data_IF_349740832117
#
_entry.id   IF_349740832117
#
_cell.length_a   1.000
_cell.length_b   1.000
_cell.length_c   1.000
_cell.angle_alpha   90.00
_cell.angle_beta   90.00
_cell.angle_gamma   90.00
#
_symmetry.space_group_name_H-M   'P 1'
#
loop_
_entity.id
_entity.type
_entity.pdbx_description
1 polymer ?
#
# COMPACT_ATOMS: atom_id res chain seq x y z
N UNK A 1 -19.66 -7.61 0.79
CA UNK A 1 -18.98 -7.98 -0.68
C UNK A 1 -20.02 -7.08 -1.84
N UNK A 2 -19.13 -5.74 -2.76
CA UNK A 2 -20.07 -4.94 -3.28
C UNK A 2 -20.24 -6.09 -4.19
N UNK A 3 -21.57 -5.44 -4.81
CA UNK A 3 -22.07 -6.08 -6.38
C UNK A 3 -20.89 -5.87 -7.62
N UNK A 4 -20.45 -4.77 -7.71
CA UNK A 4 -19.04 -4.05 -8.45
C UNK A 4 -18.12 -5.63 -8.12
N UNK A 5 -17.82 -6.07 -7.32
CA UNK A 5 -16.53 -7.35 -6.90
C UNK A 5 -16.88 -8.87 -7.75
N UNK A 6 -18.59 -8.85 -7.22
CA UNK A 6 -18.84 -9.94 -8.48
C UNK A 6 -18.89 -9.83 -9.74
N UNK A 7 -18.92 -8.58 -10.31
CA UNK A 7 -19.41 -8.75 -12.32
C UNK A 7 -17.93 -8.38 -11.87
N UNK A 8 -16.51 -7.91 -11.79
CA UNK A 8 -15.45 -8.03 -12.10
C UNK A 8 -14.87 -9.73 -11.99
N UNK A 9 -15.14 -10.33 -11.35
CA UNK A 9 -15.01 -11.47 -11.26
C UNK A 9 -15.34 -12.04 -12.40
N UNK A 10 -16.60 -12.11 -12.78
CA UNK A 10 -17.54 -12.66 -14.16
C UNK A 10 -17.12 -12.28 -15.18
N UNK A 11 -16.64 -11.43 -15.49
CA UNK A 11 -16.11 -10.52 -16.31
C UNK A 11 -14.71 -11.08 -16.51
N UNK A 12 -13.53 -10.80 -15.49
CA UNK A 12 -12.32 -11.49 -15.93
C UNK A 12 -12.43 -12.80 -16.37
N UNK A 13 -12.89 -13.85 -15.46
CA UNK A 13 -13.38 -15.30 -15.66
C UNK A 13 -13.52 -15.32 -17.16
N UNK A 14 -14.34 -14.09 -18.14
CA UNK A 14 -14.88 -14.61 -19.41
C UNK A 14 -14.28 -13.67 -20.36
N UNK A 15 -13.47 -13.29 -19.83
CA UNK A 15 -12.23 -12.60 -20.87
C UNK A 15 -10.92 -12.59 -20.74
N UNK A 16 -10.34 -12.58 -19.69
CA UNK A 16 -9.08 -12.69 -19.56
C UNK A 16 -8.87 -13.55 -18.58
N UNK A 17 -8.65 -15.16 -18.67
CA UNK A 17 -8.64 -15.70 -16.82
C UNK A 17 -7.54 -15.70 -16.47
N UNK A 18 -6.56 -15.56 -17.18
CA UNK A 18 -4.95 -15.04 -16.85
C UNK A 18 -5.19 -14.37 -15.52
N UNK A 19 -5.79 -12.74 -15.50
CA UNK A 19 -5.91 -11.83 -14.91
C UNK A 19 -7.18 -12.00 -13.47
N UNK A 20 -7.46 -13.63 -13.39
CA UNK A 20 -8.50 -13.50 -12.32
C UNK A 20 -7.59 -13.90 -10.97
N UNK A 21 -6.05 -14.41 -11.31
CA UNK A 21 -5.49 -14.13 -10.11
C UNK A 21 -4.84 -13.07 -9.49
N UNK A 22 -5.23 -12.10 -10.21
CA UNK A 22 -4.64 -10.98 -9.93
C UNK A 22 -5.91 -10.27 -9.11
N UNK A 23 -6.86 -10.10 -9.68
CA UNK A 23 -8.06 -9.96 -9.09
C UNK A 23 -9.09 -10.30 -8.09
N UNK A 24 -8.19 -11.90 -7.73
CA UNK A 24 -8.51 -12.52 -6.53
C UNK A 24 -7.81 -11.94 -5.17
N UNK A 25 -6.31 -11.33 -5.87
CA UNK A 25 -5.28 -11.14 -4.12
C UNK A 25 -5.85 -9.82 -4.43
N UNK A 26 -5.87 -8.93 -5.21
CA UNK A 26 -6.57 -7.79 -5.21
C UNK A 26 -7.70 -7.41 -4.04
N UNK A 27 -8.62 -8.31 -4.26
CA UNK A 27 -9.71 -8.34 -3.12
C UNK A 27 -9.19 -8.82 -1.72
N UNK A 28 -8.16 -9.73 -1.82
CA UNK A 28 -7.81 -10.44 -0.17
C UNK A 28 -6.89 -9.42 0.13
N UNK A 29 -6.29 -8.58 -1.00
CA UNK A 29 -4.93 -7.41 -0.30
C UNK A 29 -6.25 -6.30 0.67
N UNK A 30 -7.38 -6.21 -0.19
CA UNK A 30 -8.44 -5.36 0.50
C UNK A 30 -9.24 -5.88 1.67
N UNK A 31 -9.39 -6.35 1.79
CA UNK A 31 -9.92 -7.51 3.30
C UNK A 31 -8.50 -7.21 4.35
N UNK A 32 -7.54 -8.06 3.91
CA UNK A 32 -6.39 -7.76 5.29
C UNK A 32 -6.07 -6.19 5.44
N UNK A 33 -6.00 -5.70 4.28
CA UNK A 33 -5.11 -4.35 5.10
C UNK A 33 -6.22 -3.43 5.57
N UNK A 34 -7.73 -3.64 5.43
CA UNK A 34 -8.83 -3.01 6.28
C UNK A 34 -8.73 -3.94 7.56
N UNK A 35 -8.54 -4.82 7.98
CA UNK A 35 -9.02 -5.70 9.09
C UNK A 35 -7.76 -6.08 9.80
N UNK A 36 -6.75 -6.05 8.98
CA UNK A 36 -5.11 -6.22 10.07
C UNK A 36 -5.07 -5.42 11.20
N UNK A 37 -5.28 -4.35 11.17
CA UNK A 37 -5.26 -3.32 12.15
C UNK A 37 -6.02 -3.43 13.23
N UNK A 38 -5.68 -3.47 14.70
CA UNK A 38 -5.40 -4.36 15.87
C UNK A 38 -6.81 -3.14 16.49
N UNK A 39 -7.36 -3.35 17.18
CA UNK A 39 -8.37 -2.16 18.05
C UNK A 39 -7.89 -1.06 18.68
N UNK A 40 -8.16 0.19 18.71
CA UNK A 40 -7.92 1.26 18.90
C UNK A 40 -6.24 1.12 18.82
N UNK A 41 -5.62 1.12 17.76
CA UNK A 41 -4.44 1.32 17.32
C UNK A 41 -4.40 2.29 15.97
N UNK A 42 -3.11 2.63 15.65
CA UNK A 42 -2.90 3.62 14.51
C UNK A 42 -2.95 2.90 13.07
N UNK A 43 -4.12 3.10 12.18
CA UNK A 43 -3.68 3.41 10.94
C UNK A 43 -3.05 3.91 9.95
N UNK A 44 -2.17 3.73 9.17
CA UNK A 44 -1.64 4.64 8.22
C UNK A 44 -1.68 4.60 6.86
N UNK A 45 -2.37 5.40 6.35
CA UNK A 45 -2.65 5.17 4.72
C UNK A 45 -1.65 6.78 3.61
N UNK A 46 -0.70 6.00 3.62
CA UNK A 46 0.04 6.66 2.30
C UNK A 46 -0.47 6.76 1.27
N UNK A 47 -0.76 7.76 0.15
CA UNK A 47 -1.31 7.89 -0.94
C UNK A 47 -3.05 7.02 -0.65
N UNK A 48 -4.03 8.56 -0.02
CA UNK A 48 -5.10 8.03 0.68
C UNK A 48 -6.11 8.16 -0.52
N UNK A 49 -5.91 8.94 -1.56
CA UNK A 49 -6.43 9.58 -2.96
C UNK A 49 -8.20 10.02 -2.53
N UNK A 50 -8.88 9.29 -2.95
CA UNK A 50 -10.43 9.44 -2.51
C UNK A 50 -10.60 8.70 -0.84
N UNK A 51 -9.82 8.11 -0.50
CA UNK A 51 -10.26 7.75 0.81
C UNK A 51 -11.36 6.22 0.90
N UNK A 52 -11.19 5.67 -0.27
CA UNK A 52 -11.39 4.28 -0.34
C UNK A 52 -11.21 2.93 1.32
N UNK A 53 -9.79 3.43 1.49
CA UNK A 53 -9.43 2.39 1.91
C UNK A 53 -10.01 3.20 3.57
N UNK A 54 -9.58 4.69 3.82
CA UNK A 54 -10.07 4.92 4.98
C UNK A 54 -11.59 4.64 5.33
N UNK A 55 -12.54 4.95 4.55
CA UNK A 55 -13.79 4.30 4.60
C UNK A 55 -13.96 2.51 4.78
N UNK A 56 -13.49 2.15 4.73
CA UNK A 56 -13.34 0.72 4.88
C UNK A 56 -13.32 0.07 6.10
N UNK A 57 -12.25 1.29 6.83
CA UNK A 57 -11.18 0.83 8.06
C UNK A 57 -12.49 1.22 9.02
N UNK A 58 -12.71 2.48 8.54
CA UNK A 58 -13.49 2.98 9.61
C UNK A 58 -14.94 2.37 9.97
N UNK A 59 -15.27 1.52 8.87
CA UNK A 59 -16.94 1.10 8.75
C UNK A 59 -16.63 -0.25 9.30
N UNK A 60 -15.37 -1.03 8.96
CA UNK A 60 -14.94 -2.34 9.80
C UNK A 60 -14.98 -1.77 11.63
N UNK A 61 -14.15 -0.82 11.69
CA UNK A 61 -13.46 -0.76 13.25
C UNK A 61 -14.11 0.74 13.57
N UNK A 62 -14.48 1.76 14.23
CA UNK A 62 -15.06 3.09 14.52
C UNK A 62 -13.24 3.27 15.61
N UNK A 63 -12.57 2.25 16.13
CA UNK A 63 -11.56 2.69 17.09
C UNK A 63 -10.44 2.41 16.73
N UNK A 64 -10.31 2.38 15.53
CA UNK A 64 -9.07 2.86 14.96
C UNK A 64 -8.77 4.25 14.57
N UNK A 65 -7.28 4.71 15.36
CA UNK A 65 -7.04 5.95 14.48
C UNK A 65 -6.51 5.51 13.27
N UNK A 66 -7.02 6.56 12.40
CA UNK A 66 -6.71 6.37 10.84
C UNK A 66 -5.69 7.75 11.26
N UNK A 67 -4.60 7.65 10.08
CA UNK A 67 -3.63 9.18 9.96
C UNK A 67 -3.40 8.87 8.29
N UNK A 68 -4.03 10.07 7.37
CA UNK A 68 -4.07 9.68 6.10
C UNK A 68 -3.23 10.90 5.58
N UNK A 69 -2.15 10.71 4.70
CA UNK A 69 -1.12 11.30 3.68
C UNK A 69 -1.65 11.39 2.35
N UNK A 70 -2.16 12.44 1.73
CA UNK A 70 -2.05 12.98 0.39
C UNK A 70 -1.48 14.06 -0.41
N UNK A 71 -0.76 13.83 -1.37
CA UNK A 71 -0.09 14.80 -2.21
C UNK A 71 -1.14 15.90 -2.78
N UNK A 72 -1.99 15.43 -3.39
CA UNK A 72 -2.96 16.61 -4.41
C UNK A 72 -3.44 17.47 -3.27
N UNK A 73 -3.06 18.79 -3.29
CA UNK A 73 -4.46 19.40 -1.84
C UNK A 73 -5.53 19.41 -2.04
N UNK A 74 -6.06 19.22 -3.37
CA UNK A 74 -7.82 19.27 -3.72
C UNK A 74 -7.93 17.99 -3.05
N UNK A 75 -7.66 17.22 -3.16
CA UNK A 75 -7.43 15.44 -3.15
C UNK A 75 -7.66 15.67 -1.22
N UNK A 76 -6.78 15.98 -0.46
CA UNK A 76 -6.41 16.03 0.62
C UNK A 76 -7.41 17.14 1.29
N UNK A 77 -8.19 18.39 1.05
CA UNK A 77 -9.27 18.72 1.44
C UNK A 77 -10.44 18.16 1.17
N UNK A 78 -10.35 17.24 0.32
CA UNK A 78 -11.90 16.48 0.09
C UNK A 78 -11.71 15.47 0.93
N UNK A 79 -10.98 14.98 1.94
CA UNK A 79 -10.58 13.81 2.29
C UNK A 79 -11.09 14.43 3.71
N UNK A 80 -10.40 15.77 4.22
CA UNK A 80 -11.09 15.83 5.16
C UNK A 80 -12.31 16.57 5.54
N UNK A 81 -13.06 17.30 4.64
CA UNK A 81 -14.95 17.24 4.04
C UNK A 81 -15.64 15.89 4.27
N UNK A 82 -15.12 14.65 4.07
CA UNK A 82 -15.59 13.80 4.11
C UNK A 82 -15.12 12.61 4.79
N UNK A 83 -14.34 12.93 5.81
CA UNK A 83 -13.65 12.33 6.66
C UNK A 83 -13.46 12.97 8.19
N UNK A 84 -14.09 13.41 8.84
CA UNK A 84 -13.51 14.55 10.11
C UNK A 84 -12.74 14.03 10.80
N UNK A 85 -13.03 12.78 10.79
CA UNK A 85 -12.39 12.22 12.29
C UNK A 85 -10.73 11.80 11.80
N UNK A 86 -10.20 11.48 10.77
CA UNK A 86 -9.33 11.39 10.17
C UNK A 86 -8.75 12.56 10.21
N UNK A 87 -6.80 12.16 10.42
CA UNK A 87 -6.18 12.71 10.59
C UNK A 87 -5.54 13.25 9.26
N UNK A 88 -6.14 14.39 8.58
CA UNK A 88 -5.19 14.41 6.66
C UNK A 88 -4.13 15.06 7.15
N UNK A 89 -2.84 14.83 6.45
CA UNK A 89 -1.67 15.54 5.92
C UNK A 89 -1.70 15.67 4.44
N UNK A 90 -1.22 16.89 3.77
CA UNK A 90 -1.47 17.34 2.68
C UNK A 90 0.38 17.08 1.72
N UNK A 91 0.89 16.27 2.01
CA UNK A 91 2.52 15.87 2.04
C UNK A 91 2.41 14.89 1.40
N UNK A 92 3.87 14.78 0.00
CA UNK A 92 4.49 13.64 -0.55
C UNK A 92 5.28 13.28 0.47
N UNK A 93 5.40 11.82 0.75
CA UNK A 93 6.13 11.59 1.63
C UNK A 93 7.50 10.25 0.82
N UNK A 94 8.36 10.71 1.67
CA UNK A 94 9.85 10.21 0.92
C UNK A 94 10.52 10.28 2.47
N UNK A 95 12.14 10.36 1.45
CA UNK A 95 13.69 10.07 2.37
C UNK A 95 14.21 11.43 2.59
N UNK A 96 13.25 12.62 2.13
CA UNK A 96 13.97 13.73 1.85
C UNK A 96 12.70 14.92 2.76
N UNK A 97 13.44 15.84 3.30
CA UNK A 97 12.38 17.21 3.43
C UNK A 97 12.33 18.08 2.22
N UNK A 98 11.29 19.02 2.44
CA UNK A 98 11.25 19.99 1.51
C UNK A 98 10.20 19.85 0.40
N UNK A 99 10.45 20.41 -1.11
CA UNK A 99 9.16 20.47 -1.99
C UNK A 99 9.98 19.89 -3.02
N UNK A 100 8.66 19.00 -3.75
CA UNK A 100 9.43 18.41 -5.22
C UNK A 100 8.39 18.48 -6.37
N UNK A 101 8.48 18.51 -7.43
CA UNK A 101 7.72 18.11 -8.43
C UNK A 101 6.94 16.85 -8.49
N UNK A 102 5.42 17.03 -8.70
CA UNK A 102 4.19 16.14 -8.66
C UNK A 102 3.53 16.18 -10.13
N UNK A 103 3.58 14.68 -10.47
CA UNK A 103 2.83 14.84 -11.89
C UNK A 103 1.20 14.12 -11.40
N UNK A 104 0.25 14.89 -11.83
CA UNK A 104 -0.82 14.75 -11.87
C UNK A 104 -1.89 13.89 -13.26
N UNK A 105 -2.22 12.96 -13.17
CA UNK A 105 -2.54 12.04 -14.07
C UNK A 105 -4.03 12.69 -14.62
N UNK A 106 -3.95 13.76 -14.83
CA UNK A 106 -5.58 14.12 -15.57
C UNK A 106 -6.68 12.87 -15.95
N UNK A 107 -6.07 11.80 -16.47
CA UNK A 107 -7.12 10.91 -17.21
C UNK A 107 -7.78 10.13 -16.03
N UNK A 108 -6.82 9.41 -15.35
CA UNK A 108 -6.42 8.62 -14.28
C UNK A 108 -5.24 8.90 -12.82
N UNK A 109 -6.76 9.73 -12.63
CA UNK A 109 -5.67 10.16 -11.11
C UNK A 109 -5.08 9.47 -9.87
N UNK A 110 -5.44 8.13 -9.95
CA UNK A 110 -5.00 7.16 -9.36
C UNK A 110 -3.10 7.24 -9.65
N UNK A 111 -2.71 7.04 -10.86
CA UNK A 111 -1.45 6.83 -11.39
C UNK A 111 -0.89 8.30 -11.42
N UNK A 112 -1.30 9.32 -10.39
CA UNK A 112 -0.50 10.39 -10.16
C UNK A 112 0.53 10.39 -9.39
N UNK A 113 1.90 10.44 -9.69
CA UNK A 113 3.34 10.44 -8.68
C UNK A 113 4.21 11.45 -8.86
N UNK A 114 5.31 10.92 -8.23
CA UNK A 114 6.33 11.86 -7.82
C UNK A 114 7.42 11.71 -9.19
N UNK A 115 6.99 10.75 -10.24
CA UNK A 115 7.79 10.50 -11.15
C UNK A 115 7.70 11.20 -12.22
N UNK A 116 8.59 11.27 -13.22
CA UNK A 116 8.49 12.07 -14.13
C UNK A 116 7.45 11.05 -15.09
N UNK A 117 6.63 11.85 -15.57
CA UNK A 117 5.82 10.83 -16.86
C UNK A 117 6.70 10.48 -18.11
N UNK A 118 6.72 9.76 -18.67
CA UNK A 118 7.04 9.67 -20.28
C UNK A 118 6.94 9.89 -21.32
N UNK A 119 7.37 10.50 -22.10
CA UNK A 119 7.29 11.24 -23.14
C UNK A 119 6.03 10.66 -23.62
N UNK A 120 5.59 9.79 -23.72
CA UNK A 120 3.76 9.37 -24.37
C UNK A 120 2.59 10.01 -23.26
N UNK A 121 3.33 10.20 -22.23
CA UNK A 121 2.39 10.42 -20.78
C UNK A 121 2.35 12.12 -20.89
N UNK A 122 3.19 12.41 -21.04
CA UNK A 122 3.38 14.19 -20.54
C UNK A 122 2.60 14.90 -21.15
N UNK A 123 1.72 14.94 -22.25
CA UNK A 123 0.46 15.41 -22.39
C UNK A 123 -1.25 15.14 -21.67
N UNK A 124 -1.03 14.09 -21.19
CA UNK A 124 -1.98 13.88 -19.80
C UNK A 124 -1.96 14.17 -18.42
N UNK A 125 0.00 14.70 -18.03
CA UNK A 125 0.09 15.22 -16.90
C UNK A 125 0.50 16.53 -16.72
N UNK A 126 0.02 16.87 -15.35
CA UNK A 126 0.16 18.44 -14.84
C UNK A 126 1.19 18.26 -13.90
N UNK A 127 1.86 18.90 -13.92
CA UNK A 127 3.45 19.29 -12.83
C UNK A 127 3.19 20.65 -11.74
N UNK A 128 2.87 19.60 -10.78
CA UNK A 128 2.41 20.56 -9.33
C UNK A 128 3.47 20.61 -8.37
N UNK A 129 3.76 21.79 -7.65
CA UNK A 129 4.48 21.60 -6.59
C UNK A 129 4.04 21.16 -5.38
N UNK A 130 4.98 20.59 -4.70
CA UNK A 130 3.82 20.02 -3.43
C UNK A 130 5.09 19.63 -2.21
N UNK A 131 4.65 20.05 -0.93
CA UNK A 131 6.09 19.64 0.07
C UNK A 131 6.15 18.16 0.22
N UNK A 132 7.44 17.74 0.43
CA UNK A 132 7.89 16.57 0.91
C UNK A 132 8.28 16.34 2.14
N UNK A 133 8.18 14.98 2.63
CA UNK A 133 8.27 15.27 4.38
C UNK A 133 8.51 13.69 4.58
N UNK A 134 9.24 13.38 5.76
CA UNK A 134 9.89 11.91 6.14
C UNK A 134 8.42 11.47 6.77
N UNK A 135 8.21 10.26 6.95
CA UNK A 135 6.57 9.35 7.66
C UNK A 135 6.66 9.46 9.01
N UNK A 136 8.36 9.73 9.66
CA UNK A 136 9.73 10.10 10.88
C UNK A 136 8.50 11.39 11.34
N UNK A 137 8.77 12.38 10.45
CA UNK A 137 8.75 13.57 11.17
C UNK A 137 7.73 14.01 11.26
N UNK A 138 6.53 13.30 10.74
CA UNK A 138 4.84 14.12 10.06
C UNK A 138 4.16 13.02 11.38
N UNK A 139 4.61 11.64 11.56
CA UNK A 139 3.69 10.82 12.61
C UNK A 139 4.51 10.75 13.67
N UNK A 140 4.08 11.10 15.33
CA UNK A 140 4.86 10.62 16.09
C UNK A 140 4.07 9.77 17.21
N UNK A 141 3.97 8.44 16.63
CA UNK A 141 2.89 7.31 17.81
C UNK A 141 3.45 6.49 18.13
N UNK A 142 3.10 5.51 18.82
CA UNK A 142 3.89 4.20 19.53
C UNK A 142 2.74 3.46 19.10
N UNK A 143 1.69 3.60 18.97
CA UNK A 143 1.01 2.28 18.55
C UNK A 143 0.59 2.13 17.24
N UNK A 144 1.34 2.37 16.65
CA UNK A 144 1.61 2.00 14.49
C UNK A 144 1.17 1.10 14.15
N UNK A 145 -0.22 0.48 13.75
CA UNK A 145 -0.47 -1.26 13.99
C UNK A 145 0.04 -1.61 12.25
N UNK A 146 -0.54 -0.74 11.23
CA UNK A 146 -0.60 -1.43 9.91
C UNK A 146 -0.26 0.67 9.41
N UNK A 147 0.93 0.00 7.95
CA UNK A 147 0.94 1.20 7.00
C UNK A 147 0.63 0.83 5.79
N UNK A 148 -0.44 1.57 5.00
CA UNK A 148 -0.92 0.73 3.73
C UNK A 148 -0.42 1.71 2.94
N UNK A 149 1.20 2.12 2.04
CA UNK A 149 1.80 2.75 1.02
C UNK A 149 1.47 2.16 -0.48
N UNK A 150 0.41 3.39 -1.03
CA UNK A 150 0.25 3.40 -2.75
C UNK A 150 0.55 5.15 -3.48
N UNK A 151 1.85 4.42 -3.50
CA UNK A 151 2.37 6.21 -3.91
C UNK A 151 3.49 6.01 -5.58
N UNK A 152 2.94 5.26 -6.18
CA UNK A 152 2.98 4.78 -7.98
C UNK A 152 4.74 5.02 -7.64
N UNK A 153 5.13 4.49 -7.23
CA UNK A 153 6.45 4.39 -7.79
C UNK A 153 7.53 4.94 -6.38
N UNK A 154 7.59 5.39 -5.76
CA UNK A 154 8.11 6.47 -4.39
C UNK A 154 8.04 5.33 -3.09
N UNK A 155 7.74 3.77 -2.90
CA UNK A 155 7.33 3.04 -1.72
C UNK A 155 8.83 3.23 -1.30
N UNK A 156 9.75 2.79 -2.26
CA UNK A 156 11.41 2.25 -1.43
C UNK A 156 11.26 3.77 -0.50
N UNK A 157 10.92 4.73 -1.23
CA UNK A 157 11.60 6.47 0.10
C UNK A 157 10.56 6.35 0.77
N UNK A 158 9.55 5.86 0.44
CA UNK A 158 8.43 5.96 1.51
C UNK A 158 8.76 5.25 3.30
N UNK A 159 9.23 4.19 2.67
CA UNK A 159 9.69 2.86 3.41
C UNK A 159 10.79 3.55 4.18
N UNK A 160 12.13 3.87 3.71
CA UNK A 160 13.47 4.66 4.34
C UNK A 160 12.81 6.23 5.06
N UNK A 161 11.86 6.55 4.38
CA UNK A 161 11.48 7.77 5.13
C UNK A 161 10.82 7.65 6.49
N UNK A 162 10.51 5.89 6.56
CA UNK A 162 9.52 5.75 7.96
C UNK A 162 10.45 4.40 8.92
N UNK A 163 11.80 4.58 8.97
CA UNK A 163 12.55 4.16 9.27
C UNK A 163 12.45 3.83 11.37
N UNK A 164 12.28 4.94 11.91
CA UNK A 164 11.94 5.14 13.01
C UNK A 164 10.53 4.13 13.59
N UNK A 165 9.38 5.08 12.99
CA UNK A 165 8.07 4.03 12.71
C UNK A 165 8.56 2.60 12.88
N UNK A 166 8.67 2.08 12.05
CA UNK A 166 9.28 0.79 11.32
C UNK A 166 9.84 0.24 12.32
N UNK A 167 10.73 0.20 13.49
CA UNK A 167 12.13 0.13 14.27
C UNK A 167 11.10 0.13 15.54
N UNK A 168 10.29 0.83 15.28
CA UNK A 168 9.83 1.31 17.08
C UNK A 168 8.20 0.11 17.33
N UNK A 169 7.36 0.63 16.17
CA UNK A 169 5.88 -0.33 15.78
C UNK A 169 5.96 -1.40 15.34
N UNK A 170 6.94 -1.81 14.79
CA UNK A 170 7.07 -2.73 13.86
C UNK A 170 5.44 -3.48 13.15
N UNK A 171 5.39 -1.86 12.28
CA UNK A 171 3.61 -2.64 12.13
C UNK A 171 3.86 -3.39 10.42
N UNK A 172 2.51 -3.89 10.35
CA UNK A 172 2.19 -4.58 8.84
C UNK A 172 2.42 -3.56 7.99
N UNK A 173 3.10 -3.77 6.89
CA UNK A 173 3.20 -2.70 5.66
C UNK A 173 2.76 -3.48 4.43
N UNK A 174 1.44 -2.82 4.01
CA UNK A 174 0.58 -3.26 2.61
C UNK A 174 1.51 -1.98 1.85
N UNK A 175 1.99 -2.54 0.73
CA UNK A 175 2.80 -1.97 -0.19
C UNK A 175 2.33 -2.29 -1.92
N UNK A 176 2.29 -1.17 -3.13
CA UNK A 176 2.08 -1.16 -4.14
C UNK A 176 3.04 -1.33 -4.67
N UNK A 177 3.63 -2.68 -5.45
CA UNK A 177 4.50 -2.94 -6.36
C UNK A 177 4.25 -3.18 -7.87
N UNK A 178 4.04 -2.29 -8.62
CA UNK A 178 3.29 -2.71 -10.24
C UNK A 178 4.54 -2.80 -11.07
N UNK A 179 4.33 -3.51 -11.99
CA UNK A 179 5.55 -3.81 -13.16
C UNK A 179 5.53 -2.28 -13.52
N UNK A 180 6.94 -2.35 -13.75
CA UNK A 180 7.94 -0.68 -14.45
C UNK A 180 8.56 -1.54 -15.83
N UNK A 181 8.20 0.01 -16.67
CA UNK A 181 8.97 -0.25 -17.94
C UNK A 181 10.56 0.73 -17.63
N UNK A 182 10.62 0.98 -16.54
CA UNK A 182 12.28 1.65 -16.18
C UNK A 182 13.70 0.66 -16.60
N UNK A 183 14.65 1.35 -16.29
CA UNK A 183 15.82 0.16 -17.07
C UNK A 183 15.90 -0.36 -15.45
N UNK A 184 15.89 0.07 -14.12
CA UNK A 184 16.54 0.16 -12.83
C UNK A 184 15.30 -0.45 -12.19
N UNK A 185 14.64 -0.69 -12.78
CA UNK A 185 12.88 -1.41 -11.88
C UNK A 185 13.81 -2.73 -10.55
N UNK A 186 14.04 -3.57 -11.52
CA UNK A 186 15.02 -4.82 -10.97
C UNK A 186 15.61 -4.62 -9.60
N UNK A 187 16.84 -3.56 -9.84
CA UNK A 187 17.44 -3.11 -8.90
C UNK A 187 16.38 -2.53 -7.30
N UNK A 188 15.56 -1.58 -7.59
CA UNK A 188 14.82 -1.04 -6.85
C UNK A 188 14.32 -2.07 -6.21
N UNK A 189 13.27 -2.85 -6.73
CA UNK A 189 12.75 -3.46 -6.31
C UNK A 189 13.18 -4.61 -5.79
N UNK A 190 14.79 -5.14 -6.02
CA UNK A 190 15.43 -6.07 -4.64
C UNK A 190 15.99 -5.18 -3.40
N UNK A 191 16.50 -3.63 -3.97
CA UNK A 191 15.99 -2.82 -2.95
C UNK A 191 15.18 -2.90 -1.58
N UNK A 192 14.19 -2.77 -1.65
CA UNK A 192 12.56 -2.96 -1.54
C UNK A 192 13.19 -4.18 -0.40
N UNK A 193 13.46 -5.41 -1.00
CA UNK A 193 13.33 -6.54 -0.15
C UNK A 193 14.49 -7.03 0.87
N UNK A 194 15.63 -6.56 0.24
CA UNK A 194 17.08 -6.26 0.94
C UNK A 194 16.35 -5.34 2.50
N UNK A 195 16.30 -4.47 1.88
CA UNK A 195 15.48 -2.95 3.24
C UNK A 195 15.12 -3.80 4.10
N UNK A 196 13.77 -4.51 3.95
CA UNK A 196 12.66 -5.18 4.64
C UNK A 196 13.07 -5.91 5.33
N UNK A 197 14.44 -6.98 4.91
CA UNK A 197 14.84 -8.12 5.42
C UNK A 197 15.77 -7.75 6.44
N UNK A 198 16.43 -6.72 6.44
CA UNK A 198 17.46 -6.00 6.94
C UNK A 198 16.15 -5.56 8.48
N UNK A 199 15.66 -5.34 8.34
CA UNK A 199 14.93 -4.76 9.47
C UNK A 199 13.92 -5.79 9.55
N UNK A 200 13.92 -6.85 9.65
CA UNK A 200 13.35 -8.32 10.55
C UNK A 200 12.17 -8.24 9.79
N UNK A 201 11.41 -8.19 8.27
CA UNK A 201 10.45 -8.78 7.80
C UNK A 201 10.71 -9.76 6.88
N UNK A 202 9.62 -10.42 6.31
CA UNK A 202 9.11 -11.27 5.31
C UNK A 202 8.09 -10.70 4.74
N UNK A 203 8.54 -10.78 3.03
CA UNK A 203 7.04 -10.50 2.34
C UNK A 203 6.35 -11.49 1.97
N UNK A 204 4.96 -10.95 1.74
CA UNK A 204 3.83 -12.17 1.39
C UNK A 204 2.88 -11.36 0.29
N UNK A 205 2.65 -12.48 -1.10
CA UNK A 205 1.53 -12.30 -1.70
C UNK A 205 0.15 -12.43 -1.06
N UNK A 206 -0.81 -11.39 -1.17
CA UNK A 206 -2.33 -11.64 0.17
C UNK A 206 -2.88 -12.87 0.43
N UNK A 207 -2.90 -13.17 -0.76
CA UNK A 207 -3.37 -14.88 -0.62
C UNK A 207 -2.35 -16.24 0.36
N UNK A 208 -1.26 -15.76 0.64
CA UNK A 208 -0.06 -16.14 1.65
C UNK A 208 -0.37 -15.99 2.53
N UNK A 209 -0.26 -14.79 3.00
CA UNK A 209 -0.48 -14.15 4.59
C UNK A 209 -1.30 -14.70 5.75
N UNK A 210 -1.76 -15.54 5.08
CA UNK A 210 -2.69 -17.16 6.12
C UNK A 210 -1.86 -18.12 6.28
N UNK A 211 -0.77 -18.16 5.13
CA UNK A 211 -0.47 -19.76 5.17
C UNK A 211 1.01 -19.74 6.48
N UNK A 212 1.80 -21.07 6.74
CA UNK A 212 2.78 -21.14 7.51
C UNK A 212 3.89 -20.95 6.86
N UNK A 213 4.09 -20.97 5.50
CA UNK A 213 5.40 -21.13 4.28
C UNK A 213 6.19 -19.31 4.71
N UNK A 214 7.64 -19.34 4.18
CA UNK A 214 8.26 -18.68 4.35
C UNK A 214 7.81 -17.35 3.44
N UNK A 215 8.26 -16.00 3.88
CA UNK A 215 8.00 -15.23 2.88
C UNK A 215 8.55 -15.51 1.63
N UNK A 216 7.97 -14.22 0.72
CA UNK A 216 8.81 -14.53 -0.87
C UNK A 216 10.29 -14.50 -0.48
N UNK A 217 11.32 -14.83 -1.05
CA UNK A 217 12.58 -14.81 -1.39
C UNK A 217 12.58 -13.32 -2.90
N UNK A 218 13.79 -12.97 -2.92
CA UNK A 218 13.94 -11.88 -3.83
C UNK A 218 14.11 -11.99 -5.16
N UNK A 219 14.30 -12.90 -5.56
CA UNK A 219 14.04 -13.88 -7.24
C UNK A 219 12.54 -14.23 -7.05
N UNK A 220 11.58 -14.65 -6.31
CA UNK A 220 10.20 -14.69 -6.35
C UNK A 220 9.26 -13.36 -6.52
N UNK A 221 10.01 -12.69 -5.66
CA UNK A 221 9.23 -11.22 -5.46
C UNK A 221 9.09 -10.48 -6.86
N UNK A 222 11.00 -10.69 -7.57
CA UNK A 222 11.21 -9.72 -8.74
C UNK A 222 10.23 -10.73 -9.83
N UNK A 223 10.19 -12.11 -9.58
CA UNK A 223 9.43 -12.96 -10.46
C UNK A 223 8.25 -12.51 -10.64
N UNK A 224 7.15 -12.16 -9.92
CA UNK A 224 5.72 -11.75 -9.72
C UNK A 224 5.57 -10.91 -10.56
N UNK A 225 6.58 -9.42 -10.69
CA UNK A 225 6.31 -8.56 -11.35
C UNK A 225 5.62 -9.17 -13.24
N UNK A 226 6.61 -10.57 -13.59
CA UNK A 226 6.20 -10.42 -14.98
C UNK A 226 4.83 -10.97 -15.44
N UNK A 227 4.49 -11.12 -16.54
CA UNK A 227 2.73 -11.95 -16.97
C UNK A 227 3.31 -13.27 -17.26
N UNK A 228 2.07 -14.10 -16.17
CA UNK A 228 1.18 -13.60 -15.63
C UNK A 228 1.37 -13.15 -14.80
N UNK A 229 0.75 -12.42 -14.24
CA UNK A 229 1.31 -11.67 -12.58
C UNK A 229 0.29 -12.18 -11.81
N UNK A 230 0.44 -12.42 -10.34
CA UNK A 230 0.04 -12.86 -9.41
C UNK A 230 -0.89 -11.76 -8.23
N UNK A 231 -0.15 -10.13 -8.31
CA UNK A 231 -0.81 -9.36 -7.89
C UNK A 231 0.19 -7.83 -7.63
N UNK A 232 0.13 -6.79 -7.74
CA UNK A 232 0.58 -5.67 -7.23
C UNK A 232 0.90 -5.14 -6.17
N UNK A 233 0.11 -5.75 -4.95
CA UNK A 233 0.15 -5.79 -3.51
C UNK A 233 0.77 -6.80 -2.82
N UNK A 234 1.54 -6.44 -2.14
CA UNK A 234 2.48 -6.66 -0.92
C UNK A 234 2.18 -6.73 0.46
N UNK A 235 2.28 -7.81 1.32
CA UNK A 235 2.50 -7.36 2.74
C UNK A 235 3.80 -7.59 3.46
N UNK A 236 4.68 -6.55 3.99
CA UNK A 236 5.40 -6.52 4.74
C UNK A 236 5.07 -6.98 6.01
N UNK A 237 5.55 -8.06 6.72
CA UNK A 237 4.88 -8.92 7.69
C UNK A 237 6.36 -8.93 8.87
N UNK A 238 6.45 -8.32 10.39
CA UNK A 238 7.32 -8.01 11.30
C UNK A 238 7.55 -9.91 11.51
N UNK A 239 8.76 -10.14 11.62
CA UNK A 239 9.16 -11.76 11.77
C UNK A 239 8.47 -11.99 13.53
N UNK A 240 8.57 -10.76 14.29
CA UNK A 240 7.96 -11.10 15.61
C UNK A 240 6.46 -11.27 15.60
N UNK A 241 5.75 -10.26 14.78
CA UNK A 241 4.34 -10.62 14.29
C UNK A 241 3.51 -11.65 13.26
N UNK A 242 4.65 -12.32 13.15
CA UNK A 242 4.31 -13.39 11.97
C UNK A 242 3.26 -14.26 11.99
N UNK A 243 3.46 -14.85 13.66
CA UNK A 243 2.28 -15.90 14.01
C UNK A 243 0.76 -15.10 14.07
N UNK A 244 0.94 -14.09 14.72
CA UNK A 244 0.01 -13.27 15.38
C UNK A 244 -0.82 -13.02 14.24
N UNK A 245 -0.20 -11.98 12.82
CA UNK A 245 -0.97 -11.60 11.90
C UNK A 245 -1.26 -12.86 10.97
N UNK A 246 -0.33 -14.57 11.18
CA UNK A 246 -1.26 -14.86 10.03
C UNK A 246 -2.68 -15.70 10.86
N UNK A 247 -2.60 -15.54 11.88
CA UNK A 247 -4.16 -16.12 12.39
C UNK A 247 -5.06 -15.41 12.27
N UNK A 248 -4.42 -13.66 12.37
CA UNK A 248 -5.72 -12.39 11.95
C UNK A 248 -5.89 -12.67 10.64
N UNK A 249 -5.20 -13.74 9.97
CA UNK A 249 -5.10 -13.41 8.43
C UNK A 249 -6.36 -14.76 8.09
N UNK A 250 -6.23 -15.37 8.93
CA UNK A 250 -7.25 -16.80 9.05
C UNK A 250 -8.47 -16.04 8.96
N UNK A 251 -8.65 -16.04 10.09
CA UNK A 251 -9.77 -15.18 11.02
C UNK A 251 -10.67 -14.26 9.57
N UNK A 252 -10.12 -13.15 9.37
CA UNK A 252 -10.21 -12.56 8.34
C UNK A 252 -10.56 -13.25 6.63
N UNK A 253 -10.33 -13.72 6.51
CA UNK A 253 -9.94 -14.65 5.24
C UNK A 253 -11.18 -15.72 5.40
N UNK A 254 -12.50 -16.52 6.56
CA UNK A 254 -13.01 -17.44 7.07
C UNK A 254 -12.29 -18.49 6.58
N UNK A 255 -11.35 -18.87 7.06
CA UNK A 255 -10.27 -20.12 6.46
C UNK A 255 -10.63 -21.04 7.98
N UNK A 256 -10.88 -22.27 7.71
CA UNK A 256 -10.77 -23.17 8.59
C UNK A 256 -9.71 -23.68 9.37
N UNK A 257 -9.31 -23.79 10.54
CA UNK A 257 -8.04 -24.20 10.92
C UNK A 257 -8.50 -25.55 11.30
N UNK A 258 -7.53 -26.31 10.22
CA UNK A 258 -8.03 -27.97 10.18
C UNK A 258 -6.97 -27.96 11.06
#
# INVERSE_FOLDING_TARGET
MATRDKIDRVKGAVTKSESLGTIINDQIATRLVTQLCDHNKTFIDVGAHIGSIIALVSDYDASIKVIAVEAIPDKARKLRSKFPDVEVHNYAVGNTEGEVSFYINTRESGYSSLRQPSEDKKSISVEIKVPIVRLDSLVSSDDIDVIKIDVEGAELDVIRGSETIITKNSPVIMFESAPSQEDDWKSTKADIVSWLNDYGYELFVPNRVAHNGPGLSQECFIESHYYPRRTTNYFAIPIQRRTEIRDRARTILDLSIA
#
